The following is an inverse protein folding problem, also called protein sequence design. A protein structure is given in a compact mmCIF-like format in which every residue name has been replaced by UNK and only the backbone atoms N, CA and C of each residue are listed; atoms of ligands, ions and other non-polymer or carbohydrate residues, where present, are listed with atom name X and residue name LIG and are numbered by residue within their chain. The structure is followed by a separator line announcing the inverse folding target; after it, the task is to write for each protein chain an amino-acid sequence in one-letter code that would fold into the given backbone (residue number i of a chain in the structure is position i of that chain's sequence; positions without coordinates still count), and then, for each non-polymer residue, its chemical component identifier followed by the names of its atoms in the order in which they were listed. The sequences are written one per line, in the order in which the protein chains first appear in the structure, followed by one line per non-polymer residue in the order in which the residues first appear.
data_IF_622500076356
#
_entry.id   IF_622500076356
#
_cell.length_a   1.000
_cell.length_b   1.000
_cell.length_c   1.000
_cell.angle_alpha   90.00
_cell.angle_beta   90.00
_cell.angle_gamma   90.00
#
_symmetry.space_group_name_H-M   'P 1'
#
loop_
_entity.id
_entity.type
_entity.pdbx_description
1 polymer ?
#
# COMPACT_ATOMS: atom_id res chain seq x y z
N UNK A 1 23.47 -7.69 -2.45
CA UNK A 1 23.47 -6.48 -1.69
C UNK A 1 22.41 -5.50 -2.07
N UNK A 2 20.86 -5.78 -1.51
CA UNK A 2 19.71 -5.14 -2.14
C UNK A 2 18.88 -5.41 -1.23
N UNK A 3 18.89 -4.93 0.32
CA UNK A 3 17.82 -4.25 1.37
C UNK A 3 18.49 -3.24 2.21
N UNK A 4 17.28 -2.50 2.61
CA UNK A 4 18.00 -1.29 3.17
C UNK A 4 17.91 -0.02 2.77
N UNK A 5 16.64 0.27 2.02
CA UNK A 5 16.31 1.48 2.11
C UNK A 5 14.92 1.79 1.34
N UNK A 6 14.54 0.71 0.44
CA UNK A 6 12.69 0.90 -0.32
C UNK A 6 11.79 1.00 0.39
N UNK A 7 11.85 0.65 1.51
CA UNK A 7 10.46 -0.22 2.54
C UNK A 7 10.17 1.60 3.31
N UNK A 8 10.65 2.27 3.36
CA UNK A 8 10.16 3.31 4.21
C UNK A 8 10.01 4.41 3.13
N UNK A 9 10.76 4.46 2.10
CA UNK A 9 10.12 5.39 1.12
C UNK A 9 9.01 4.84 -0.10
N UNK A 10 9.10 3.73 0.08
CA UNK A 10 7.72 3.36 -0.67
C UNK A 10 6.43 3.22 -0.09
N UNK A 11 6.47 3.25 1.06
CA UNK A 11 5.03 3.35 2.35
C UNK A 11 5.24 4.83 1.88
N UNK A 12 5.93 6.18 2.68
CA UNK A 12 5.73 7.18 2.29
C UNK A 12 5.24 7.81 0.47
N UNK A 13 5.77 7.28 0.10
CA UNK A 13 5.05 7.54 -1.72
C UNK A 13 3.86 7.06 -1.77
N UNK A 14 3.41 5.86 -0.86
CA UNK A 14 1.92 5.32 -1.36
C UNK A 14 0.97 5.79 -0.40
N UNK A 15 1.73 6.20 0.55
CA UNK A 15 0.78 7.30 1.27
C UNK A 15 0.26 8.41 0.72
N UNK A 16 1.00 9.35 0.01
CA UNK A 16 1.05 10.40 -0.63
C UNK A 16 0.24 10.17 -1.90
N UNK A 17 0.13 8.92 -2.74
CA UNK A 17 -0.27 8.89 -3.75
C UNK A 17 -1.65 7.91 -3.70
N UNK A 18 -2.31 7.53 -2.41
CA UNK A 18 -3.52 7.44 -2.06
C UNK A 18 -3.83 8.82 -1.79
N UNK A 19 -3.24 9.73 -0.86
CA UNK A 19 -4.00 11.10 -0.34
C UNK A 19 -3.89 11.36 -1.42
N UNK A 20 -3.17 11.79 -2.53
CA UNK A 20 -3.77 12.42 -3.91
C UNK A 20 -4.84 11.58 -4.63
N UNK A 21 -5.13 10.55 -4.98
CA UNK A 21 -5.80 9.86 -5.53
C UNK A 21 -5.15 9.54 -6.83
N UNK A 22 -4.00 9.27 -6.49
CA UNK A 22 -2.88 8.49 -7.43
C UNK A 22 -3.36 7.09 -8.31
N UNK A 23 -4.02 6.55 -8.66
CA UNK A 23 -4.69 4.92 -8.78
C UNK A 23 -3.32 3.98 -9.43
N UNK A 24 -3.16 4.86 -10.34
CA UNK A 24 -1.60 4.07 -11.40
C UNK A 24 -0.41 4.28 -10.42
N UNK A 25 0.02 5.45 -9.70
CA UNK A 25 1.12 5.55 -8.91
C UNK A 25 1.15 3.98 -7.72
N UNK A 26 -0.09 4.21 -7.31
CA UNK A 26 -0.43 3.32 -5.93
C UNK A 26 -0.44 1.98 -6.64
N UNK A 27 -1.08 1.12 -8.13
CA UNK A 27 -0.53 0.09 -8.69
C UNK A 27 0.83 -0.18 -8.77
N UNK A 28 1.61 0.49 -9.27
CA UNK A 28 2.90 0.68 -9.48
C UNK A 28 3.68 0.32 -8.21
N UNK A 29 3.59 0.81 -7.17
CA UNK A 29 4.29 0.76 -6.12
C UNK A 29 3.73 -0.13 -5.21
N UNK A 30 2.22 -0.95 -5.58
CA UNK A 30 2.55 -2.14 -5.01
C UNK A 30 2.45 -3.39 -5.60
N UNK A 31 3.07 -3.74 -6.81
CA UNK A 31 3.45 -4.36 -7.66
C UNK A 31 4.47 -5.23 -7.45
N UNK A 32 5.17 -5.11 -6.52
CA UNK A 32 6.41 -5.62 -5.68
C UNK A 32 6.49 -5.85 -4.52
N UNK A 33 5.68 -4.93 -4.02
CA UNK A 33 5.16 -5.31 -2.52
C UNK A 33 4.44 -6.31 -1.61
N UNK A 34 4.99 -6.99 -1.00
CA UNK A 34 4.15 -7.79 0.27
C UNK A 34 4.24 -6.56 1.54
N UNK A 35 3.46 -6.65 1.72
CA UNK A 35 2.89 -5.74 3.52
C UNK A 35 2.55 -6.42 4.54
N UNK A 36 2.58 -5.98 5.98
CA UNK A 36 1.65 -6.85 6.70
C UNK A 36 0.67 -6.37 6.63
N UNK A 37 -0.52 -7.62 7.17
CA UNK A 37 -1.69 -6.93 7.64
C UNK A 37 -1.87 -5.33 8.13
N UNK A 38 -1.23 -4.93 9.09
CA UNK A 38 -1.57 -3.77 10.17
C UNK A 38 -1.50 -2.67 8.87
N UNK A 39 0.07 -2.58 7.72
CA UNK A 39 -0.20 -1.65 6.96
C UNK A 39 -1.24 -1.55 6.01
N UNK A 40 -1.62 -3.12 5.17
CA UNK A 40 -2.90 -3.17 4.64
C UNK A 40 -4.31 -2.19 5.42
N UNK A 41 -4.38 -2.83 6.51
CA UNK A 41 -5.69 -1.81 7.35
C UNK A 41 -5.50 -0.95 7.44
N UNK A 42 -4.45 0.00 8.16
CA UNK A 42 -4.09 1.49 7.54
C UNK A 42 -4.33 2.11 6.46
N UNK A 43 -3.67 1.65 5.36
CA UNK A 43 -3.77 1.99 3.97
C UNK A 43 -5.37 2.18 3.27
N UNK A 44 -6.15 0.95 3.97
CA UNK A 44 -7.75 0.80 3.39
C UNK A 44 -8.39 2.11 4.12
N UNK A 45 -8.28 2.02 5.54
CA UNK A 45 -8.70 3.44 6.02
C UNK A 45 -8.26 4.99 5.31
N UNK A 46 -6.82 5.32 5.27
CA UNK A 46 -6.96 5.90 4.68
C UNK A 46 -7.43 6.46 3.19
N UNK A 47 -7.66 5.24 2.82
CA UNK A 47 -8.33 4.95 1.28
C UNK A 47 -9.64 5.41 1.80
N UNK A 48 -10.26 4.58 2.39
CA UNK A 48 -11.84 5.09 2.68
C UNK A 48 -12.01 6.86 3.34
N UNK A 49 -10.94 7.34 3.63
CA UNK A 49 -11.38 9.13 4.22
C UNK A 49 -11.22 9.85 2.27
N UNK A 50 -10.75 9.41 1.82
CA UNK A 50 -10.77 9.81 0.14
C UNK A 50 -11.58 9.54 -0.37
N UNK A 51 -12.31 8.59 0.01
CA UNK A 51 -13.92 7.83 -0.66
C UNK A 51 -13.45 7.35 -2.27
N UNK A 52 -12.15 6.50 -2.48
CA UNK A 52 -11.58 6.15 -3.26
C UNK A 52 -12.10 4.68 -3.65
N UNK A 53 -12.67 4.25 -3.63
CA UNK A 53 -12.95 2.58 -3.70
C UNK A 53 -12.40 2.06 -4.67
N UNK A 54 -11.41 2.30 -5.46
CA UNK A 54 -10.65 1.66 -6.53
C UNK A 54 -9.58 1.10 -5.74
N UNK A 55 -8.81 2.27 -5.09
CA UNK A 55 -7.79 2.05 -4.27
C UNK A 55 -7.88 1.05 -3.05
N UNK A 56 -8.87 1.45 -2.37
CA UNK A 56 -9.18 0.07 -1.44
C UNK A 56 -9.67 -1.28 -1.93
N UNK A 57 -9.70 -1.37 -3.55
CA UNK A 57 -9.73 -2.85 -3.78
C UNK A 57 -8.90 -3.46 -4.33
N UNK A 58 -7.61 -2.70 -4.94
CA UNK A 58 -6.29 -2.81 -4.95
C UNK A 58 -5.58 -3.13 -3.61
N UNK A 59 -5.69 -2.53 -2.89
CA UNK A 59 -4.68 -2.69 -1.22
C UNK A 59 -5.44 -4.33 -1.12
N UNK A 60 -7.20 -4.17 -0.91
CA UNK A 60 -7.80 -5.87 -0.62
C UNK A 60 -6.83 -7.15 -1.51
N UNK A 61 -6.83 -6.77 -2.79
CA UNK A 61 -6.05 -7.98 -3.59
C UNK A 61 -4.73 -8.01 -3.41
N UNK A 62 -4.58 -7.79 -2.62
CA UNK A 62 -2.54 -7.25 -2.51
C UNK A 62 -2.43 -8.60 -1.59
N UNK A 63 -1.54 -9.69 -1.49
CA UNK A 63 -1.23 -10.59 -0.60
C UNK A 63 0.10 -10.26 0.34
N UNK A 64 -1.52 -10.41 1.79
CA UNK A 64 -0.38 -10.37 3.08
C UNK A 64 0.95 -10.96 3.25
N UNK A 65 1.72 -11.05 3.99
CA UNK A 65 3.23 -11.24 4.28
C UNK A 65 2.77 -11.93 6.03
N UNK A 66 2.31 -13.18 5.69
CA UNK A 66 1.76 -13.65 6.81
C UNK A 66 3.20 -13.88 7.69
N UNK A 67 3.55 -13.40 9.02
CA UNK A 67 4.47 -13.97 9.60
C UNK A 67 4.42 -14.34 11.14
N UNK A 68 3.49 -15.64 10.69
CA UNK A 68 2.89 -16.26 11.96
C UNK A 68 3.65 -17.64 12.03
N UNK A 69 4.94 -17.65 12.57
CA UNK A 69 4.94 -18.46 13.14
C UNK A 69 5.91 -18.08 14.58
#
# INVERSE_FOLDING_TARGET
MTWCRDGIANFAALKTAIANGEELLVKKLLADLTMQEIEKSYLIDLAKLNNNLFIIKLLKDIPIMNKNK
#
